data_IF_189066495492
#
_entry.id   IF_189066495492
#
_cell.length_a   1.000
_cell.length_b   1.000
_cell.length_c   1.000
_cell.angle_alpha   90.00
_cell.angle_beta   90.00
_cell.angle_gamma   90.00
#
_symmetry.space_group_name_H-M   'P 1'
#
loop_
_entity.id
_entity.type
_entity.pdbx_description
1 polymer ?
#
# COMPACT_ATOMS: atom_id res chain seq x y z
N UNK A 1 1.57 3.17 14.75
CA UNK A 1 2.28 4.48 13.69
C UNK A 1 3.01 4.01 13.03
N UNK A 2 3.45 4.50 11.61
CA UNK A 2 4.42 4.60 10.58
C UNK A 2 4.92 5.85 10.32
N UNK A 3 6.25 6.10 9.56
CA UNK A 3 6.54 7.47 9.26
C UNK A 3 7.21 6.33 7.64
N UNK A 4 6.82 6.99 6.57
CA UNK A 4 7.77 6.04 5.56
C UNK A 4 8.11 7.58 4.57
N UNK A 5 9.40 7.56 4.39
CA UNK A 5 10.16 8.63 3.93
C UNK A 5 10.58 8.20 2.25
N UNK A 6 10.46 9.15 1.42
CA UNK A 6 10.17 8.73 -0.30
C UNK A 6 11.58 9.82 -0.22
N UNK A 7 11.27 9.90 -1.83
CA UNK A 7 12.32 10.62 -2.73
C UNK A 7 12.10 12.23 -1.87
N UNK A 8 10.74 12.85 -2.53
CA UNK A 8 10.25 14.55 -2.34
C UNK A 8 8.98 14.12 -0.88
N UNK A 9 8.45 13.35 -0.68
CA UNK A 9 7.64 13.01 0.16
C UNK A 9 7.57 12.24 1.39
N UNK A 10 7.17 12.58 2.58
CA UNK A 10 7.10 11.70 4.06
C UNK A 10 5.49 11.41 3.75
N UNK A 11 5.13 10.23 3.99
CA UNK A 11 4.08 9.55 4.34
C UNK A 11 4.18 9.46 5.88
N UNK A 12 2.96 9.68 6.53
CA UNK A 12 2.56 9.40 8.17
C UNK A 12 1.05 8.76 8.17
N UNK A 13 0.86 7.92 8.76
CA UNK A 13 -0.37 7.78 9.49
C UNK A 13 -0.19 6.72 10.59
N UNK A 14 -1.07 7.63 11.86
CA UNK A 14 -1.52 7.11 13.23
C UNK A 14 -2.82 5.73 13.15
N UNK A 15 -2.13 4.95 13.03
CA UNK A 15 -3.33 3.67 13.75
C UNK A 15 -4.70 3.89 14.03
N UNK A 16 -5.78 3.23 13.87
CA UNK A 16 -7.02 3.51 14.04
C UNK A 16 -7.96 4.93 14.21
N UNK A 17 -8.30 4.65 12.78
CA UNK A 17 -8.89 6.27 12.24
C UNK A 17 -8.62 7.03 12.52
N UNK A 18 -7.22 7.40 12.38
CA UNK A 18 -6.40 8.81 12.33
C UNK A 18 -6.28 9.47 10.71
N UNK A 19 -6.13 10.70 10.80
CA UNK A 19 -5.73 10.97 9.87
C UNK A 19 -3.94 10.59 9.38
N UNK A 20 -3.50 10.10 8.37
CA UNK A 20 -2.30 10.05 7.14
C UNK A 20 -2.31 11.85 6.93
N UNK A 21 -1.42 11.88 6.63
CA UNK A 21 -0.35 13.22 5.72
C UNK A 21 0.28 12.75 4.63
N UNK A 22 0.41 12.91 3.69
CA UNK A 22 1.76 13.68 2.88
C UNK A 22 1.95 14.79 3.08
N UNK A 23 3.36 14.80 3.38
CA UNK A 23 4.41 15.89 3.92
C UNK A 23 5.16 16.02 2.60
N UNK A 24 5.94 17.60 2.33
CA UNK A 24 6.72 17.89 1.99
C UNK A 24 7.94 17.81 2.33
N UNK A 25 8.68 17.08 1.79
CA UNK A 25 9.90 16.61 2.73
C UNK A 25 11.00 17.19 3.23
N UNK A 26 11.31 18.39 2.18
CA UNK A 26 11.94 19.31 2.28
C UNK A 26 11.81 20.62 3.28
N UNK A 27 10.81 21.27 3.30
CA UNK A 27 10.19 22.10 4.00
C UNK A 27 9.43 21.76 4.73
N UNK A 28 8.71 20.87 5.05
CA UNK A 28 7.64 20.50 6.14
C UNK A 28 6.31 20.08 6.33
N UNK A 29 6.05 21.10 5.33
CA UNK A 29 4.48 21.67 4.73
C UNK A 29 3.70 20.30 4.50
N UNK A 30 2.51 20.33 4.97
CA UNK A 30 1.48 19.56 4.81
C UNK A 30 0.99 19.54 3.47
N UNK A 31 1.24 18.88 2.66
CA UNK A 31 0.74 18.65 1.36
C UNK A 31 -0.73 18.00 1.37
N UNK A 32 -1.56 17.46 1.61
CA UNK A 32 -2.69 16.52 1.59
C UNK A 32 -3.07 15.64 3.55
N UNK A 33 -3.83 15.52 3.63
CA UNK A 33 -4.66 15.44 4.71
C UNK A 33 -5.87 14.58 4.27
N UNK A 34 -5.81 12.92 4.87
CA UNK A 34 -6.70 11.84 4.28
C UNK A 34 -7.03 11.18 5.53
N UNK A 35 -8.17 10.64 5.75
CA UNK A 35 -8.22 8.84 6.20
C UNK A 35 -9.41 7.97 5.46
N UNK A 36 -8.44 7.14 4.93
CA UNK A 36 -9.26 5.72 5.20
C UNK A 36 -9.35 4.65 5.69
N UNK A 37 -9.83 5.13 6.94
CA UNK A 37 -9.93 3.93 7.94
C UNK A 37 -9.44 3.07 8.58
N UNK A 38 -7.81 3.27 8.05
CA UNK A 38 -7.17 2.16 8.09
C UNK A 38 -6.87 1.49 9.94
N UNK A 39 -6.76 0.64 10.06
CA UNK A 39 -6.65 0.04 11.55
C UNK A 39 -5.26 -0.29 11.64
N UNK A 40 -4.08 -0.54 10.57
CA UNK A 40 -2.80 -0.67 10.28
C UNK A 40 -2.07 0.33 9.94
N UNK A 41 -0.84 0.25 10.40
CA UNK A 41 -0.16 0.93 10.38
C UNK A 41 1.23 0.67 9.48
N UNK A 42 0.89 -0.18 8.30
CA UNK A 42 1.84 -0.64 7.62
C UNK A 42 2.09 -0.38 6.35
N UNK A 43 2.53 0.71 6.13
CA UNK A 43 2.86 1.20 4.43
C UNK A 43 4.01 1.06 3.83
N UNK A 44 3.65 0.78 2.11
CA UNK A 44 5.48 0.81 1.92
C UNK A 44 5.02 1.80 0.47
N UNK A 45 6.37 2.65 0.59
CA UNK A 45 6.39 3.07 -0.69
C UNK A 45 7.60 3.05 -1.78
N UNK A 46 6.66 2.61 -3.00
CA UNK A 46 7.34 2.17 -3.98
C UNK A 46 6.84 3.49 -5.34
N UNK A 47 7.85 4.02 -5.76
CA UNK A 47 7.60 5.39 -6.23
C UNK A 47 6.78 6.11 -6.14
N UNK A 48 6.07 6.73 -6.65
CA UNK A 48 4.75 7.65 -6.29
C UNK A 48 3.63 6.60 -5.74
N UNK A 49 3.70 5.23 -5.50
CA UNK A 49 2.43 4.52 -4.86
C UNK A 49 2.77 4.11 -3.40
N UNK A 50 1.98 4.48 -2.56
CA UNK A 50 1.87 3.78 -1.20
C UNK A 50 1.23 2.59 -1.41
N UNK A 51 1.75 1.44 -0.97
CA UNK A 51 1.20 0.10 -1.08
C UNK A 51 0.61 -0.16 0.34
N UNK A 52 -0.97 -0.28 0.96
CA UNK A 52 -1.57 -0.29 1.97
C UNK A 52 -1.93 -1.08 2.56
N UNK A 53 -3.00 -1.09 3.86
CA UNK A 53 -3.45 -2.12 4.31
C UNK A 53 -4.82 -2.16 2.99
N UNK A 54 -5.60 -3.78 3.00
CA UNK A 54 -6.19 -4.13 2.17
C UNK A 54 -5.62 -4.47 0.64
N UNK A 55 -4.30 -4.27 0.53
CA UNK A 55 -3.73 -4.18 -0.43
C UNK A 55 -3.92 -3.13 -1.78
N UNK A 56 -4.23 -1.97 -1.31
CA UNK A 56 -4.80 -1.00 -1.70
C UNK A 56 -3.39 -0.47 -2.33
N UNK A 57 -3.67 0.51 -3.25
CA UNK A 57 -2.69 0.92 -4.28
C UNK A 57 -2.93 2.36 -4.17
N UNK A 58 -2.62 3.73 -3.44
CA UNK A 58 -2.35 4.92 -3.53
C UNK A 58 -1.77 5.29 -4.35
N UNK A 59 -1.82 6.33 -5.46
CA UNK A 59 -1.48 7.06 -6.04
C UNK A 59 -0.86 8.49 -5.12
N UNK A 60 0.40 8.96 -4.83
CA UNK A 60 0.85 9.69 -4.42
C UNK A 60 1.58 10.71 -5.50
N UNK A 61 1.36 10.76 -6.65
CA UNK A 61 1.34 11.65 -7.51
C UNK A 61 1.02 12.99 -7.57
N UNK A 62 1.04 14.14 -8.03
CA UNK A 62 0.92 15.36 -8.11
C UNK A 62 0.45 15.93 -6.51
N UNK A 63 0.84 15.62 -5.55
CA UNK A 63 0.20 15.55 -4.17
C UNK A 63 -1.15 15.13 -3.84
N UNK A 64 -1.90 13.79 -4.44
CA UNK A 64 -3.03 13.45 -4.48
C UNK A 64 -2.65 12.07 -3.49
N UNK A 65 -3.91 11.38 -3.57
CA UNK A 65 -4.45 10.04 -2.97
C UNK A 65 -5.07 9.21 -3.24
N UNK A 66 -5.01 9.07 -4.58
CA UNK A 66 -6.07 8.58 -5.34
C UNK A 66 -5.56 6.91 -5.62
N UNK A 67 -6.86 6.44 -4.87
CA UNK A 67 -7.16 4.99 -4.79
C UNK A 67 -6.78 4.23 -6.18
N UNK A 68 -5.91 4.11 -6.80
CA UNK A 68 -6.13 3.40 -8.21
C UNK A 68 -6.40 1.67 -8.29
N UNK A 69 -5.94 1.17 -7.04
CA UNK A 69 -6.14 -0.69 -6.50
C UNK A 69 -6.74 -1.03 -5.82
N UNK A 70 -7.23 -1.90 -5.31
CA UNK A 70 -7.88 -2.33 -4.00
C UNK A 70 -7.71 -3.74 -4.11
N UNK A 71 -7.67 -4.60 -3.37
CA UNK A 71 -7.25 -5.84 -3.16
C UNK A 71 -8.66 -6.87 -2.10
N UNK A 72 -8.32 -8.35 -2.03
CA UNK A 72 -9.03 -8.80 -1.39
C UNK A 72 -8.85 -8.16 0.56
N UNK A 73 -9.94 -8.67 1.08
CA UNK A 73 -9.13 -8.69 2.58
C UNK A 73 -8.42 -9.85 2.83
N UNK A 74 -7.22 -9.70 2.97
CA UNK A 74 -6.49 -11.00 3.33
C UNK A 74 -5.82 -11.26 4.91
N UNK A 75 -6.09 -10.50 5.43
CA UNK A 75 -6.23 -10.26 6.96
C UNK A 75 -7.18 -9.68 7.67
N UNK A 76 -7.49 -10.62 8.96
CA UNK A 76 -8.84 -9.96 9.22
C UNK A 76 -9.35 -8.30 10.53
N UNK A 77 -7.90 -8.00 10.67
CA UNK A 77 -6.93 -6.85 11.01
C UNK A 77 -6.50 -6.22 9.88
N UNK A 78 -6.73 -6.18 8.83
CA UNK A 78 -5.94 -5.82 7.53
C UNK A 78 -4.58 -5.16 7.34
N UNK A 79 -4.18 -5.75 8.40
CA UNK A 79 -2.38 -5.96 9.08
C UNK A 79 -1.64 -6.19 7.51
N UNK A 80 -1.38 -6.19 6.33
CA UNK A 80 -0.74 -6.35 5.41
C UNK A 80 0.36 -5.71 5.27
N UNK A 81 1.55 -5.99 5.14
CA UNK A 81 3.08 -5.48 4.70
C UNK A 81 3.22 -5.54 2.99
N UNK A 82 3.68 -4.91 2.38
CA UNK A 82 4.08 -5.17 1.11
C UNK A 82 5.60 -4.71 0.54
N UNK A 83 6.23 -5.53 -0.37
CA UNK A 83 7.22 -5.19 -0.55
C UNK A 83 7.17 -5.14 -2.46
N UNK A 84 7.59 -4.33 -2.74
CA UNK A 84 7.45 -4.46 -4.39
C UNK A 84 9.53 -4.67 -4.77
N UNK A 85 9.36 -5.79 -5.43
CA UNK A 85 10.64 -5.97 -5.88
C UNK A 85 10.26 -7.00 -7.55
N UNK A 86 11.34 -6.49 -8.08
CA UNK A 86 11.33 -7.36 -9.61
C UNK A 86 9.74 -7.20 -10.58
N UNK A 87 9.12 -5.88 -10.32
CA UNK A 87 7.88 -6.09 -11.54
C UNK A 87 6.98 -6.29 -10.31
N UNK A 88 6.97 -7.36 -9.46
CA UNK A 88 6.21 -7.94 -8.62
C UNK A 88 5.68 -7.28 -7.57
N UNK A 89 4.79 -7.23 -6.78
CA UNK A 89 4.16 -6.77 -5.18
C UNK A 89 3.55 -7.95 -4.56
N UNK A 90 4.65 -8.13 -3.31
CA UNK A 90 4.40 -9.57 -2.25
C UNK A 90 3.70 -8.66 -1.01
N UNK A 91 2.68 -9.35 -0.77
CA UNK A 91 2.20 -9.18 0.41
C UNK A 91 2.15 -10.30 1.75
N UNK A 92 2.68 -10.20 2.49
CA UNK A 92 2.72 -10.66 4.22
C UNK A 92 1.67 -10.08 4.99
N UNK A 93 0.84 -11.34 5.48
CA UNK A 93 -0.18 -10.88 6.19
C UNK A 93 -0.09 -11.22 7.67
N UNK A 94 0.20 -10.37 8.58
CA UNK A 94 0.52 -10.39 9.88
C UNK A 94 0.18 -11.21 10.77
N UNK A 95 -1.53 -11.54 11.22
CA UNK A 95 -1.55 -12.73 11.44
C UNK A 95 -1.70 -14.05 11.26
N UNK A 96 -1.70 -14.09 10.09
CA UNK A 96 -1.50 -15.50 9.41
C UNK A 96 -0.58 -15.49 9.03
N UNK A 97 0.55 -15.30 8.72
CA UNK A 97 1.55 -15.26 8.06
C UNK A 97 1.11 -15.61 6.44
N UNK A 98 0.22 -15.63 5.74
CA UNK A 98 0.03 -15.67 4.62
C UNK A 98 0.52 -14.87 3.68
N UNK A 99 1.25 -15.48 2.74
CA UNK A 99 1.73 -14.69 1.65
C UNK A 99 1.05 -14.50 0.15
N UNK A 100 0.92 -13.49 -0.54
CA UNK A 100 0.72 -13.36 -1.47
C UNK A 100 1.43 -12.62 -2.31
N UNK A 101 1.21 -12.77 -3.78
CA UNK A 101 1.83 -12.49 -5.02
C UNK A 101 1.02 -11.64 -5.67
N UNK A 102 1.07 -10.35 -6.37
CA UNK A 102 -0.28 -9.53 -7.10
C UNK A 102 0.46 -9.48 -8.44
N UNK A 103 -0.01 -10.01 -9.64
CA UNK A 103 0.62 -9.66 -10.93
C UNK A 103 -0.32 -8.96 -11.40
N UNK A 104 -0.04 -8.62 -12.87
CA UNK A 104 -0.74 -7.39 -13.73
C UNK A 104 -0.62 -7.94 -14.87
N UNK A 105 -1.24 -7.58 -16.02
CA UNK A 105 -0.93 -7.70 -17.32
C UNK A 105 -0.79 -9.13 -17.80
N UNK A 106 -0.25 -9.30 -18.89
CA UNK A 106 -0.11 -10.59 -19.40
C UNK A 106 0.28 -11.79 -18.32
N UNK A 107 1.18 -11.56 -17.36
CA UNK A 107 1.42 -12.14 -16.45
C UNK A 107 0.80 -12.79 -15.42
N UNK A 108 -1.00 -11.71 -15.45
CA UNK A 108 -1.94 -12.87 -14.74
C UNK A 108 -2.73 -13.64 -15.63
N UNK A 109 -2.34 -13.33 -16.71
CA UNK A 109 -3.47 -14.65 -17.43
C UNK A 109 -2.43 -15.71 -17.50
N UNK A 110 -1.22 -15.89 -17.13
CA UNK A 110 -0.26 -17.21 -17.11
C UNK A 110 -0.97 -17.86 -15.38
N UNK A 111 -1.29 -17.12 -14.56
CA UNK A 111 -1.79 -18.18 -13.32
C UNK A 111 -3.06 -18.43 -12.92
N UNK A 112 -3.93 -18.23 -14.54
CA UNK A 112 -5.57 -18.82 -14.68
C UNK A 112 -5.42 -20.39 -15.37
N UNK A 113 -4.45 -20.09 -15.88
CA UNK A 113 -4.04 -20.99 -17.14
C UNK A 113 -3.28 -22.71 -16.18
N UNK A 114 -2.65 -22.41 -15.18
CA UNK A 114 -2.30 -23.27 -14.19
C UNK A 114 -3.27 -24.13 -13.00
N UNK A 115 -4.64 -24.15 -13.20
CA UNK A 115 -5.61 -24.34 -12.23
C UNK A 115 -6.99 -25.97 -13.11
N UNK A 116 -5.92 -26.36 -13.95
CA UNK A 116 -6.58 -27.13 -14.30
C UNK A 116 -5.77 -28.56 -14.41
N UNK A 117 -6.18 -29.61 -13.34
CA UNK A 117 -5.33 -31.10 -13.33
C UNK A 117 -6.81 -31.57 -12.39
#
# INVERSE_FOLDING_TARGET
>A
NVVTIGKNILFTHGSSRKPSYLIDKDTGKILLVFDEGYACTRFTLSGPYLLGANMDIIDTSNNGNNLISSGPCVDARECVGAIASNGRLFYTSQANGLQLSRVCGDQAGLLVGQQQD
#
